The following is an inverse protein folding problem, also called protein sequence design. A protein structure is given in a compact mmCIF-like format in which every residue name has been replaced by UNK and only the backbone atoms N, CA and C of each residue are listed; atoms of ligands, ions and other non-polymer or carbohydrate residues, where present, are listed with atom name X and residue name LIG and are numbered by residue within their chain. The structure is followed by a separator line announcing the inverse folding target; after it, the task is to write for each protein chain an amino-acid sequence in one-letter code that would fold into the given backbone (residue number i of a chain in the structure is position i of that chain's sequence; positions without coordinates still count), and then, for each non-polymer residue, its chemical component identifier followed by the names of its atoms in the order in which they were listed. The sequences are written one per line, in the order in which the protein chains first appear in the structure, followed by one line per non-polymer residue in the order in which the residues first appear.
data_IF_993482240586
#
_entry.id   IF_993482240586
#
_cell.length_a   1.000
_cell.length_b   1.000
_cell.length_c   1.000
_cell.angle_alpha   90.00
_cell.angle_beta   90.00
_cell.angle_gamma   90.00
#
_symmetry.space_group_name_H-M   'P 1'
#
loop_
_entity.id
_entity.type
_entity.pdbx_description
1 polymer ?
#
# COMPACT_ATOMS: atom_id res chain seq x y z
N UNK A 1 9.21 24.78 -19.52
CA UNK A 1 8.14 24.71 -18.28
C UNK A 1 9.46 25.04 -17.33
N UNK A 2 9.06 25.76 -16.15
CA UNK A 2 9.77 25.69 -15.17
C UNK A 2 8.92 24.43 -14.10
N UNK A 3 9.69 23.84 -13.38
CA UNK A 3 8.57 22.98 -12.34
C UNK A 3 8.19 23.74 -11.07
N UNK A 4 7.02 23.35 -11.05
CA UNK A 4 6.53 24.35 -9.42
C UNK A 4 7.53 23.81 -8.43
N UNK A 5 8.15 24.99 -7.56
CA UNK A 5 8.20 25.00 -6.35
C UNK A 5 7.60 24.47 -5.57
N UNK A 6 7.84 22.43 -4.66
CA UNK A 6 7.48 22.19 -3.69
C UNK A 6 7.28 22.87 -2.89
N UNK A 7 5.43 23.21 -2.27
CA UNK A 7 5.35 23.81 -0.88
C UNK A 7 5.80 22.71 -0.25
N UNK A 8 5.81 23.95 0.95
CA UNK A 8 6.58 23.36 2.79
C UNK A 8 5.32 22.94 3.48
N UNK A 9 5.40 22.37 3.53
CA UNK A 9 3.64 22.19 4.53
C UNK A 9 4.07 22.01 6.27
N UNK A 10 3.31 22.01 7.05
CA UNK A 10 4.01 21.74 8.84
C UNK A 10 3.55 20.00 8.75
N UNK A 11 4.36 19.35 9.50
CA UNK A 11 4.23 18.03 9.99
C UNK A 11 2.83 17.43 10.42
N UNK A 12 2.74 18.57 11.32
CA UNK A 12 0.92 18.51 11.82
C UNK A 12 0.07 18.55 10.83
N UNK A 13 0.47 18.91 9.29
CA UNK A 13 -0.83 18.53 8.57
C UNK A 13 -0.71 17.42 8.02
N UNK A 14 -0.09 16.53 8.28
CA UNK A 14 0.35 15.51 7.49
C UNK A 14 -1.38 14.45 8.00
N UNK A 15 -1.92 14.00 7.06
CA UNK A 15 -2.78 12.81 7.18
C UNK A 15 -2.73 11.65 7.53
N UNK A 16 -2.47 10.91 8.53
CA UNK A 16 -2.11 9.81 8.88
C UNK A 16 -3.34 8.45 9.32
N UNK A 17 -3.38 7.20 8.85
CA UNK A 17 -4.49 6.99 9.13
C UNK A 17 -4.52 5.93 10.04
N UNK A 18 -5.47 5.80 11.06
CA UNK A 18 -5.63 4.63 11.99
C UNK A 18 -4.70 3.55 12.12
N UNK A 19 -4.28 3.17 13.03
CA UNK A 19 -3.34 1.73 12.83
C UNK A 19 -1.98 2.15 12.18
N UNK A 20 -1.68 2.93 11.30
CA UNK A 20 -0.06 3.57 10.82
C UNK A 20 0.91 3.50 11.93
N UNK A 21 0.20 3.91 12.95
CA UNK A 21 1.44 4.09 14.11
C UNK A 21 1.66 2.58 14.67
N UNK A 22 0.84 1.86 14.80
CA UNK A 22 1.30 0.48 15.43
C UNK A 22 2.07 -0.12 14.39
N UNK A 23 1.56 -0.18 13.14
CA UNK A 23 2.56 -1.14 11.91
C UNK A 23 4.05 -0.36 12.23
N UNK A 24 4.02 0.81 12.37
CA UNK A 24 5.78 1.51 12.34
C UNK A 24 6.55 0.77 13.67
N UNK A 25 5.88 1.15 14.69
CA UNK A 25 6.65 0.72 15.91
C UNK A 25 6.94 -0.92 16.34
N UNK A 26 6.05 -1.71 15.37
CA UNK A 26 6.25 -3.24 14.96
C UNK A 26 7.67 -3.20 15.02
N UNK A 27 7.96 -4.58 16.45
CA UNK A 27 9.46 -5.15 16.14
C UNK A 27 10.15 -5.21 14.37
N UNK A 28 9.07 -5.80 13.74
CA UNK A 28 9.67 -6.12 12.39
C UNK A 28 9.75 -4.83 11.24
N UNK A 29 9.31 -3.65 11.82
CA UNK A 29 9.70 -2.32 11.21
C UNK A 29 11.27 -1.71 11.81
N UNK A 30 11.62 -1.84 12.64
CA UNK A 30 12.88 -1.44 13.74
C UNK A 30 13.86 -1.18 12.58
N UNK A 31 14.70 -2.49 11.45
CA UNK A 31 15.58 -2.72 10.90
C UNK A 31 15.06 -1.93 9.60
N UNK A 32 14.01 -1.45 8.80
CA UNK A 32 13.79 -0.86 8.43
C UNK A 32 13.85 0.89 8.70
N UNK A 33 13.18 0.93 9.46
CA UNK A 33 12.99 2.54 10.18
C UNK A 33 14.64 3.09 10.63
N UNK A 34 15.97 1.90 10.81
CA UNK A 34 16.93 2.61 10.77
C UNK A 34 17.30 2.37 9.25
N UNK A 35 17.35 1.88 8.52
CA UNK A 35 17.77 2.02 7.22
C UNK A 35 17.57 3.60 6.86
N UNK A 36 16.14 4.26 7.35
CA UNK A 36 15.48 5.19 6.51
C UNK A 36 16.42 6.44 7.33
N UNK A 37 16.42 6.32 8.53
CA UNK A 37 17.19 7.22 8.90
C UNK A 37 18.89 7.57 8.53
N UNK A 38 19.13 6.10 8.71
CA UNK A 38 20.81 6.51 7.86
C UNK A 38 20.59 7.02 7.20
N UNK A 39 19.69 6.81 6.05
CA UNK A 39 20.08 7.48 4.52
C UNK A 39 19.35 8.76 4.39
N UNK A 40 18.28 9.45 5.09
CA UNK A 40 17.72 10.48 5.80
C UNK A 40 19.00 11.66 6.26
N UNK A 41 19.95 10.93 7.04
CA UNK A 41 20.88 11.30 7.98
C UNK A 41 22.30 11.25 6.92
N UNK A 42 22.63 11.13 6.13
CA UNK A 42 23.48 10.58 4.73
C UNK A 42 24.30 9.90 5.37
N UNK A 43 24.23 8.53 6.33
CA UNK A 43 25.07 8.10 6.42
C UNK A 43 25.50 6.91 5.45
N UNK A 44 25.96 5.97 5.87
CA UNK A 44 26.64 4.96 4.81
C UNK A 44 25.53 3.33 5.26
N UNK A 45 24.73 3.27 4.46
CA UNK A 45 23.76 2.02 4.31
C UNK A 45 23.80 1.21 4.27
N UNK A 46 24.94 0.45 3.40
CA UNK A 46 25.60 -0.71 3.40
C UNK A 46 25.38 -1.66 4.51
N UNK A 47 25.58 -1.31 5.94
CA UNK A 47 25.73 -2.58 6.94
C UNK A 47 23.93 -2.58 7.29
N UNK A 48 23.19 -1.51 6.86
CA UNK A 48 21.55 -1.49 7.33
C UNK A 48 20.99 -2.59 6.38
N UNK A 49 21.42 -2.79 4.89
CA UNK A 49 21.07 -3.84 3.80
C UNK A 49 21.76 -4.65 4.15
N UNK A 50 22.54 -5.12 4.96
CA UNK A 50 23.68 -6.27 5.05
C UNK A 50 22.50 -7.06 6.21
N UNK A 51 22.09 -6.29 7.37
CA UNK A 51 21.34 -6.39 8.46
C UNK A 51 19.85 -7.22 7.77
N UNK A 52 19.27 -6.30 6.73
CA UNK A 52 18.26 -6.87 6.39
C UNK A 52 18.21 -8.36 5.47
N UNK A 53 19.37 -8.29 4.75
CA UNK A 53 19.73 -9.58 3.55
C UNK A 53 20.00 -10.27 4.74
N UNK A 54 20.12 -10.47 5.99
CA UNK A 54 20.12 -11.47 6.98
C UNK A 54 18.75 -12.17 7.40
N UNK A 55 17.77 -11.46 7.01
CA UNK A 55 16.81 -11.69 7.76
C UNK A 55 15.51 -12.96 6.86
N UNK A 56 15.21 -13.69 7.61
CA UNK A 56 14.36 -14.37 7.10
C UNK A 56 13.02 -14.11 6.11
N UNK A 57 12.41 -14.44 5.68
CA UNK A 57 11.43 -13.97 4.11
C UNK A 57 10.55 -13.47 5.21
N UNK A 58 9.90 -14.13 6.13
CA UNK A 58 8.92 -14.29 6.80
C UNK A 58 8.68 -12.43 8.05
N UNK A 59 9.93 -12.01 7.98
CA UNK A 59 10.45 -10.97 9.07
C UNK A 59 10.15 -9.88 7.30
N UNK A 60 10.80 -9.57 6.58
CA UNK A 60 11.08 -8.73 5.50
C UNK A 60 9.44 -8.10 5.76
N UNK A 61 9.65 -7.12 5.01
CA UNK A 61 8.39 -5.82 4.88
C UNK A 61 7.71 -6.52 2.99
N UNK A 62 8.13 -7.50 2.33
CA UNK A 62 7.65 -7.51 1.64
C UNK A 62 6.63 -8.38 1.76
N UNK A 63 6.86 -9.44 2.61
CA UNK A 63 6.23 -10.56 3.10
C UNK A 63 5.21 -10.37 3.86
N UNK A 64 5.59 -9.35 4.80
CA UNK A 64 4.59 -9.05 5.61
C UNK A 64 3.27 -8.09 4.76
N UNK A 65 3.27 -7.08 3.89
CA UNK A 65 2.55 -6.70 3.13
C UNK A 65 1.51 -7.75 2.28
N UNK A 66 2.50 -8.78 1.38
CA UNK A 66 2.10 -9.77 0.97
C UNK A 66 0.61 -10.70 1.24
N UNK A 67 1.59 -10.92 2.90
CA UNK A 67 1.11 -11.73 3.86
C UNK A 67 -0.50 -10.99 4.15
N UNK A 68 -0.74 -10.23 4.37
CA UNK A 68 -1.50 -9.50 5.04
C UNK A 68 -3.05 -9.29 3.89
N UNK A 69 -2.16 -8.60 2.44
CA UNK A 69 -3.32 -8.63 1.23
C UNK A 69 -3.71 -10.29 0.80
N UNK A 70 -3.22 -11.39 1.49
CA UNK A 70 -3.83 -12.35 1.18
C UNK A 70 -5.10 -12.56 1.88
N UNK A 71 -4.92 -12.13 3.07
CA UNK A 71 -5.75 -12.22 4.15
C UNK A 71 -7.30 -11.39 3.52
N UNK A 72 -7.01 -10.23 3.08
CA UNK A 72 -7.78 -9.25 2.75
C UNK A 72 -8.72 -9.87 1.82
N UNK A 73 -7.55 -9.92 0.65
CA UNK A 73 -8.40 -10.50 -0.62
C UNK A 73 -8.80 -11.98 -0.57
N UNK A 74 -8.69 -13.08 0.47
CA UNK A 74 -9.67 -14.18 0.28
C UNK A 74 -11.04 -13.67 0.99
N UNK A 75 -11.34 -12.70 1.84
CA UNK A 75 -12.56 -12.35 2.18
C UNK A 75 -13.31 -11.66 1.38
N UNK A 76 -12.49 -11.10 0.00
CA UNK A 76 -13.30 -10.38 -0.84
C UNK A 76 -14.39 -11.58 -1.79
N UNK A 77 -15.68 -10.89 -0.81
CA UNK A 77 -16.75 -12.03 -1.55
C UNK A 77 -18.27 -10.54 -2.33
N UNK A 78 -18.29 -11.15 -3.27
CA UNK A 78 -18.97 -9.68 -4.20
C UNK A 78 -20.71 -9.92 -4.06
N UNK A 79 -20.98 -11.12 -3.46
CA UNK A 79 -22.58 -11.06 -3.18
C UNK A 79 -22.80 -10.75 -1.81
N UNK A 80 -22.01 -10.37 -0.84
CA UNK A 80 -21.81 -10.04 0.41
C UNK A 80 -22.02 -8.51 -0.04
N UNK A 81 -21.02 -8.05 -0.74
CA UNK A 81 -21.04 -6.51 -1.50
C UNK A 81 -22.83 -6.35 -1.95
N UNK A 82 -23.14 -6.72 -2.52
CA UNK A 82 -24.45 -6.17 -2.87
C UNK A 82 -25.49 -6.60 -1.70
N UNK A 83 -25.26 -7.64 -0.96
CA UNK A 83 -26.38 -7.45 0.38
C UNK A 83 -25.81 -6.49 1.45
N UNK A 84 -24.97 -6.00 1.13
CA UNK A 84 -24.80 -4.50 1.96
C UNK A 84 -25.16 -3.67 1.29
N UNK A 85 -25.18 -3.67 -0.07
CA UNK A 85 -25.50 -1.93 -0.41
C UNK A 85 -26.87 -1.96 -0.48
N UNK A 86 -27.83 -3.16 -0.37
CA UNK A 86 -29.25 -2.89 -0.17
C UNK A 86 -29.39 -2.38 1.04
N UNK A 87 -28.41 -2.00 2.23
CA UNK A 87 -28.70 -1.95 3.39
C UNK A 87 -28.06 -0.60 4.35
N UNK A 88 -26.94 0.00 3.38
CA UNK A 88 -25.99 0.76 3.49
C UNK A 88 -27.18 2.29 3.19
N UNK A 89 -26.83 3.29 3.96
CA UNK A 89 -26.96 4.57 3.68
C UNK A 89 -26.23 5.23 2.62
N UNK A 90 -26.22 5.79 2.23
CA UNK A 90 -25.76 7.08 0.97
C UNK A 90 -24.15 7.29 1.91
N UNK A 91 -24.29 7.90 3.04
CA UNK A 91 -23.09 8.15 3.66
C UNK A 91 -22.15 7.07 4.24
N UNK A 92 -22.71 6.01 5.09
CA UNK A 92 -22.25 4.86 5.02
C UNK A 92 -21.54 4.20 3.76
N UNK A 93 -22.08 4.23 2.61
CA UNK A 93 -21.81 3.95 0.89
C UNK A 93 -20.05 5.15 0.17
N UNK A 94 -20.16 6.17 0.93
CA UNK A 94 -19.48 7.15 0.45
C UNK A 94 -18.17 7.19 1.42
N UNK A 95 -18.36 6.22 3.04
CA UNK A 95 -17.25 6.46 3.51
C UNK A 95 -16.48 4.96 3.36
N UNK A 96 -16.94 3.74 2.86
CA UNK A 96 -16.38 3.04 2.58
C UNK A 96 -16.18 2.65 1.20
N UNK A 97 -16.79 3.44 -0.10
CA UNK A 97 -16.09 3.68 -1.22
C UNK A 97 -14.74 4.38 -1.62
N UNK A 98 -14.49 5.64 -0.51
CA UNK A 98 -13.60 6.62 -0.71
C UNK A 98 -12.24 6.22 -0.63
N UNK A 99 -12.19 5.03 0.26
CA UNK A 99 -10.39 4.83 0.54
C UNK A 99 -10.05 4.03 -0.99
N UNK A 100 -11.03 3.39 -1.81
CA UNK A 100 -10.87 2.46 -2.54
C UNK A 100 -9.75 2.84 -3.63
N UNK A 101 -10.16 4.19 -3.99
CA UNK A 101 -8.95 4.77 -5.05
C UNK A 101 -7.51 5.07 -4.47
N UNK A 102 -7.72 5.17 -2.97
CA UNK A 102 -6.31 5.20 -2.46
C UNK A 102 -5.46 4.41 -2.52
N UNK A 103 -5.96 3.13 -2.08
CA UNK A 103 -5.76 1.75 -2.18
C UNK A 103 -5.07 1.23 -3.39
N UNK A 104 -5.99 1.48 -4.68
CA UNK A 104 -5.53 1.01 -6.06
C UNK A 104 -4.37 1.73 -6.45
N UNK A 105 -3.84 3.18 -5.78
CA UNK A 105 -2.96 3.81 -6.22
C UNK A 105 -1.79 3.39 -5.15
N UNK A 106 -2.36 2.76 -3.64
CA UNK A 106 -0.89 2.48 -2.73
C UNK A 106 -0.35 1.23 -3.51
N UNK A 107 -1.40 0.26 -3.70
CA UNK A 107 -0.92 -1.36 -4.25
C UNK A 107 -0.33 -0.95 -6.03
N UNK A 108 -0.76 0.16 -6.71
CA UNK A 108 -0.03 0.15 -8.04
C UNK A 108 1.58 0.59 -7.60
N UNK A 109 1.74 1.50 -6.32
CA UNK A 109 2.96 2.01 -6.39
C UNK A 109 3.91 0.93 -5.77
N UNK A 110 3.35 0.25 -4.61
CA UNK A 110 3.90 -0.92 -4.10
C UNK A 110 4.32 -2.17 -5.51
N UNK A 111 3.60 -2.30 -6.42
CA UNK A 111 3.62 -3.59 -7.15
C UNK A 111 4.74 -3.10 -8.15
N UNK A 112 4.94 -1.60 -8.81
CA UNK A 112 5.74 -1.48 -9.09
C UNK A 112 6.90 -0.97 -8.61
N UNK A 113 6.81 -0.52 -7.14
CA UNK A 113 8.72 -0.66 -6.50
C UNK A 113 9.02 -2.43 -6.45
N UNK A 114 8.30 -3.51 -6.31
CA UNK A 114 8.66 -4.78 -6.14
C UNK A 114 8.85 -5.42 -7.78
N UNK A 115 8.31 -4.90 -8.67
CA UNK A 115 7.68 -6.28 -10.13
C UNK A 115 9.02 -5.33 -10.85
N UNK A 116 9.15 -3.66 -10.72
CA UNK A 116 9.37 -2.59 -11.90
C UNK A 116 8.00 -2.08 -12.79
N UNK A 117 7.78 -0.77 -13.16
CA UNK A 117 7.42 -0.52 -14.18
C UNK A 117 6.28 -1.03 -14.78
N UNK A 118 7.18 -1.75 -16.21
CA UNK A 118 6.13 -2.77 -17.08
C UNK A 118 5.17 -3.69 -16.26
N UNK A 119 5.99 -4.81 -15.34
CA UNK A 119 5.53 -5.68 -15.11
C UNK A 119 3.82 -5.22 -14.28
N UNK A 120 4.32 -4.32 -13.80
CA UNK A 120 3.63 -4.05 -12.67
C UNK A 120 2.23 -2.95 -13.45
N UNK A 121 2.90 -2.38 -14.27
CA UNK A 121 1.86 -2.22 -15.98
C UNK A 121 0.44 -2.55 -15.89
N UNK A 122 1.28 -4.33 -16.86
CA UNK A 122 1.05 -4.81 -17.44
C UNK A 122 -0.16 -6.01 -16.14
N UNK A 123 0.31 -5.75 -15.14
CA UNK A 123 -0.75 -6.00 -14.32
C UNK A 123 -2.05 -5.69 -13.88
N UNK A 124 -2.07 -4.15 -13.64
CA UNK A 124 -2.99 -2.96 -13.40
C UNK A 124 -3.75 -3.17 -14.74
N UNK A 125 -3.38 -2.94 -15.88
CA UNK A 125 -4.14 -3.27 -17.31
C UNK A 125 -4.92 -4.67 -17.51
N UNK A 126 -4.08 -6.01 -17.00
CA UNK A 126 -5.19 -7.38 -16.93
C UNK A 126 -6.25 -7.06 -16.24
N UNK A 127 -6.08 -6.61 -14.73
CA UNK A 127 -7.56 -6.30 -13.73
C UNK A 127 -8.33 -5.46 -14.34
N UNK A 128 -7.86 -4.19 -15.02
CA UNK A 128 -9.00 -3.40 -16.17
C UNK A 128 -9.38 -3.79 -16.99
N UNK A 129 -9.24 -4.89 -17.69
CA UNK A 129 -9.92 -5.60 -18.58
C UNK A 129 -10.77 -6.95 -18.09
N UNK A 130 -10.13 -7.44 -17.08
CA UNK A 130 -11.47 -8.40 -15.98
C UNK A 130 -12.50 -7.75 -15.71
N UNK A 131 -12.53 -6.74 -15.23
CA UNK A 131 -13.45 -5.59 -14.70
C UNK A 131 -14.41 -4.84 -15.84
N UNK A 132 -13.73 -4.84 -17.29
CA UNK A 132 -14.69 -4.88 -18.69
C UNK A 132 -15.22 -6.06 -18.86
N UNK A 133 -14.81 -6.76 -18.71
CA UNK A 133 -15.45 -8.42 -19.11
C UNK A 133 -16.38 -9.22 -18.05
N UNK A 134 -16.19 -8.36 -16.56
CA UNK A 134 -17.34 -8.58 -15.62
C UNK A 134 -18.76 -8.14 -15.92
N UNK A 135 -18.54 -7.12 -16.63
CA UNK A 135 -20.09 -6.56 -16.81
C UNK A 135 -21.08 -6.96 -18.16
N UNK A 136 -20.31 -8.21 -18.51
CA UNK A 136 -20.98 -8.90 -19.83
C UNK A 136 -21.83 -10.05 -19.42
N UNK A 137 -21.27 -9.94 -17.90
CA UNK A 137 -22.72 -11.27 -17.74
C UNK A 137 -23.55 -11.17 -16.83
#
# INVERSE_FOLDING_TARGET
MMRPTPQSIPTSALQQEAGAQDLVRSEKMRPYLELLKAHIGGQDTAPYLAALAELPLEERYVWRVISALKWAFCDLETENVLADLETLSEDDLKLVAKPIAMRAIQFSLFAKALLGQEAAEQIMLRATRILKQSDNG
#
